data_IF_337191613394
#
_entry.id   IF_337191613394
#
_cell.length_a   1.000
_cell.length_b   1.000
_cell.length_c   1.000
_cell.angle_alpha   90.00
_cell.angle_beta   90.00
_cell.angle_gamma   90.00
#
_symmetry.space_group_name_H-M   'P 1'
#
loop_
_entity.id
_entity.type
_entity.pdbx_description
1 polymer ?
#
# COMPACT_ATOMS: atom_id res chain seq x y z
N UNK A 1 45.40 -76.38 -22.12
CA UNK A 1 45.88 -75.87 -21.39
C UNK A 1 44.55 -74.38 -21.13
N UNK A 2 43.93 -74.41 -20.11
CA UNK A 2 42.86 -74.15 -19.73
C UNK A 2 43.09 -72.94 -18.57
N UNK A 3 43.16 -71.82 -18.93
CA UNK A 3 43.18 -70.63 -18.37
C UNK A 3 41.59 -70.46 -16.91
N UNK A 4 41.66 -70.18 -15.81
CA UNK A 4 41.05 -70.28 -14.75
C UNK A 4 41.04 -68.75 -14.70
N UNK A 5 40.34 -67.41 -14.81
CA UNK A 5 40.27 -66.20 -14.36
C UNK A 5 39.16 -66.36 -13.44
N UNK A 6 39.79 -65.96 -12.46
CA UNK A 6 39.36 -65.88 -10.83
C UNK A 6 39.04 -64.15 -11.08
N UNK A 7 37.49 -63.71 -10.81
CA UNK A 7 37.35 -62.12 -10.91
C UNK A 7 37.24 -61.81 -9.48
N UNK A 8 38.14 -61.13 -8.94
CA UNK A 8 38.46 -60.64 -7.87
C UNK A 8 36.61 -59.87 -7.58
N UNK A 9 35.97 -59.78 -6.56
CA UNK A 9 34.37 -58.80 -6.49
C UNK A 9 34.65 -58.07 -4.81
N UNK A 10 35.52 -56.69 -5.34
CA UNK A 10 35.90 -55.65 -4.64
C UNK A 10 34.29 -55.07 -3.92
N UNK A 11 33.88 -55.24 -2.69
CA UNK A 11 32.79 -54.88 -2.56
C UNK A 11 33.31 -53.27 -2.00
N UNK A 12 33.02 -52.31 -2.06
CA UNK A 12 32.98 -50.84 -1.96
C UNK A 12 31.88 -50.57 -0.72
N UNK A 13 31.95 -50.87 0.48
CA UNK A 13 30.61 -50.37 1.52
C UNK A 13 31.33 -48.91 1.36
N UNK A 14 30.56 -47.84 0.91
CA UNK A 14 30.18 -46.56 0.96
C UNK A 14 29.36 -46.31 2.31
N UNK A 15 30.10 -46.07 3.26
CA UNK A 15 29.73 -45.14 4.51
C UNK A 15 29.51 -43.95 4.17
N UNK A 16 27.98 -43.52 4.20
CA UNK A 16 27.94 -42.84 4.13
C UNK A 16 27.41 -41.83 5.80
N UNK A 17 28.36 -41.31 6.35
CA UNK A 17 28.32 -40.37 7.65
C UNK A 17 27.87 -38.79 7.09
N UNK A 18 26.49 -38.52 6.80
CA UNK A 18 26.15 -37.52 6.41
C UNK A 18 26.80 -36.33 7.94
N UNK A 19 27.46 -35.64 7.45
CA UNK A 19 27.98 -34.91 8.23
C UNK A 19 26.85 -33.55 8.10
N UNK A 20 25.28 -33.39 9.09
CA UNK A 20 24.37 -32.42 8.78
C UNK A 20 24.97 -31.38 9.67
N UNK A 21 25.27 -30.00 8.51
CA UNK A 21 25.96 -28.60 8.75
C UNK A 21 24.35 -27.99 9.72
N UNK A 22 25.03 -27.93 10.47
CA UNK A 22 23.78 -27.29 11.40
C UNK A 22 23.26 -25.89 10.97
N UNK A 23 23.43 -25.44 9.96
CA UNK A 23 23.05 -24.02 9.42
C UNK A 23 22.26 -24.34 7.79
N UNK A 24 22.34 -24.95 7.61
CA UNK A 24 21.06 -25.25 6.33
C UNK A 24 19.65 -24.45 7.41
N UNK A 25 19.28 -23.28 6.42
CA UNK A 25 18.01 -22.43 7.06
C UNK A 25 17.16 -23.46 6.12
N UNK A 26 16.79 -24.71 6.58
CA UNK A 26 15.78 -25.28 5.98
C UNK A 26 14.83 -24.06 5.56
N UNK A 27 14.37 -24.25 4.08
CA UNK A 27 13.68 -23.02 3.45
C UNK A 27 12.32 -23.55 4.01
N UNK A 28 11.36 -22.87 4.65
CA UNK A 28 10.16 -23.57 5.30
C UNK A 28 8.91 -23.63 3.91
N UNK A 29 9.26 -25.00 3.65
CA UNK A 29 7.89 -25.10 2.13
C UNK A 29 6.49 -24.83 2.72
N UNK A 30 6.24 -24.59 1.54
CA UNK A 30 4.56 -23.57 1.66
C UNK A 30 3.27 -25.15 1.66
N UNK A 31 2.62 -25.11 2.73
CA UNK A 31 1.60 -25.85 2.95
C UNK A 31 0.59 -25.40 1.86
N UNK A 32 0.58 -26.67 0.50
CA UNK A 32 -0.35 -26.73 -0.51
C UNK A 32 -1.75 -27.52 -0.13
N UNK A 33 -1.46 -28.51 0.97
CA UNK A 33 -2.84 -28.87 1.43
C UNK A 33 -3.51 -27.91 2.25
N UNK A 34 -3.08 -27.08 2.98
CA UNK A 34 -3.48 -26.07 3.93
C UNK A 34 -4.54 -24.87 3.05
N UNK A 35 -3.43 -24.83 1.84
CA UNK A 35 -3.79 -23.36 0.97
C UNK A 35 -5.01 -24.12 -0.14
N UNK A 36 -5.10 -25.28 0.03
CA UNK A 36 -6.04 -25.43 -1.24
C UNK A 36 -7.62 -26.15 -0.59
N UNK A 37 -7.05 -26.19 1.30
CA UNK A 37 -8.92 -26.11 1.85
C UNK A 37 -9.04 -25.08 2.04
N UNK A 38 -8.05 -23.31 1.50
CA UNK A 38 -8.58 -21.93 2.52
C UNK A 38 -9.39 -21.13 0.93
N UNK A 39 -9.33 -22.44 -0.02
CA UNK A 39 -9.97 -21.53 -1.60
C UNK A 39 -11.14 -21.60 -0.70
N UNK A 40 -12.06 -20.74 -1.72
CA UNK A 40 -13.55 -20.44 -1.54
C UNK A 40 -14.10 -19.00 -1.28
N UNK A 41 -15.14 -18.98 -0.37
CA UNK A 41 -15.37 -17.63 0.57
C UNK A 41 -15.35 -18.08 1.97
N UNK A 42 -15.29 -17.18 2.66
CA UNK A 42 -15.37 -17.25 4.10
C UNK A 42 -16.43 -15.69 4.96
N UNK A 43 -16.97 -16.69 5.80
CA UNK A 43 -17.71 -15.54 6.35
C UNK A 43 -17.26 -15.57 7.87
N UNK A 44 -17.43 -14.59 8.46
CA UNK A 44 -17.86 -14.46 10.22
C UNK A 44 -18.56 -15.77 10.70
N UNK A 45 -18.32 -16.37 12.14
CA UNK A 45 -19.28 -16.60 12.63
C UNK A 45 -20.16 -16.60 13.19
N UNK A 46 -19.85 -14.67 13.96
CA UNK A 46 -20.56 -13.97 15.06
C UNK A 46 -21.66 -13.17 14.14
N UNK A 47 -20.85 -12.68 12.61
CA UNK A 47 -21.68 -11.81 12.40
C UNK A 47 -22.25 -12.61 10.70
N UNK A 48 -21.94 -13.95 10.54
CA UNK A 48 -22.64 -14.06 9.11
C UNK A 48 -22.37 -13.32 8.15
N UNK A 49 -21.26 -12.21 7.88
CA UNK A 49 -20.73 -11.49 7.14
C UNK A 49 -19.71 -12.18 6.42
N UNK A 50 -19.46 -11.77 4.92
CA UNK A 50 -18.55 -11.85 4.12
C UNK A 50 -17.45 -11.54 4.40
N UNK A 51 -16.31 -12.06 5.22
CA UNK A 51 -14.75 -11.47 5.30
C UNK A 51 -14.29 -11.51 4.16
N UNK A 52 -13.60 -12.90 3.59
CA UNK A 52 -12.82 -13.04 2.56
C UNK A 52 -13.13 -14.17 1.30
N UNK A 53 -12.68 -13.29 0.59
CA UNK A 53 -12.12 -14.94 -0.53
C UNK A 53 -10.82 -14.87 -1.08
N UNK A 54 -11.07 -16.31 -1.10
CA UNK A 54 -9.31 -16.87 -1.50
C UNK A 54 -9.38 -17.18 -2.42
N UNK A 55 -8.36 -17.21 -3.53
CA UNK A 55 -8.21 -17.67 -4.87
C UNK A 55 -7.21 -18.05 -5.70
N UNK A 56 -6.71 -18.49 -5.70
CA UNK A 56 -5.52 -19.32 -5.69
C UNK A 56 -4.37 -18.99 -4.75
N UNK A 57 -3.56 -17.71 -5.25
CA UNK A 57 -2.60 -17.01 -4.16
C UNK A 57 -2.61 -15.69 -3.84
N UNK A 58 -4.18 -15.75 -3.98
CA UNK A 58 -4.83 -14.31 -3.54
C UNK A 58 -6.16 -14.43 -2.16
N UNK A 59 -5.69 -13.32 -1.54
CA UNK A 59 -7.13 -13.06 -0.27
C UNK A 59 -7.76 -11.63 -1.06
N UNK A 60 -8.77 -11.78 -1.26
CA UNK A 60 -9.54 -11.28 -1.27
C UNK A 60 -10.94 -10.35 -0.15
N UNK A 61 -10.74 -8.94 0.21
CA UNK A 61 -11.67 -8.73 1.16
C UNK A 61 -12.88 -7.95 1.01
N UNK A 62 -13.91 -8.36 1.78
CA UNK A 62 -15.30 -7.89 0.85
C UNK A 62 -15.05 -6.07 0.91
N UNK A 63 -14.11 -5.37 1.81
CA UNK A 63 -13.90 -4.41 1.77
C UNK A 63 -13.97 -3.65 0.34
N UNK A 64 -14.49 -2.85 0.11
CA UNK A 64 -13.97 -2.24 -1.54
C UNK A 64 -12.98 -1.34 -2.23
N UNK A 65 -12.09 -0.98 -0.65
CA UNK A 65 -11.42 -0.16 -0.98
C UNK A 65 -9.78 -0.93 -0.62
N UNK A 66 -9.98 -2.02 -0.07
CA UNK A 66 -8.66 -3.04 0.07
C UNK A 66 -8.46 -3.80 -1.43
N UNK A 67 -7.37 -4.01 -1.67
CA UNK A 67 -6.53 -4.34 -2.43
C UNK A 67 -6.36 -6.07 -2.24
N UNK A 68 -6.25 -6.69 -3.08
CA UNK A 68 -5.70 -8.44 -3.17
C UNK A 68 -4.39 -8.36 -2.50
N UNK A 69 -4.29 -9.65 -1.58
CA UNK A 69 -3.10 -9.49 -0.96
C UNK A 69 -2.87 -10.97 -1.10
N UNK A 70 -1.52 -10.62 -1.66
CA UNK A 70 -1.07 -12.39 -1.94
C UNK A 70 -0.66 -12.99 -0.94
N UNK A 71 -0.77 -14.28 -0.65
CA UNK A 71 -0.53 -15.48 0.54
C UNK A 71 0.31 -16.58 0.51
N UNK A 72 0.76 -17.18 1.83
CA UNK A 72 1.04 -18.14 1.85
C UNK A 72 1.08 -19.22 3.08
N UNK A 73 0.71 -20.21 3.39
CA UNK A 73 0.57 -21.51 4.62
C UNK A 73 1.78 -21.95 4.62
N UNK A 74 2.64 -21.90 5.96
CA UNK A 74 3.78 -22.49 6.08
C UNK A 74 4.07 -22.68 7.28
N UNK A 75 3.84 -24.29 7.65
CA UNK A 75 3.12 -25.11 9.04
C UNK A 75 1.63 -24.35 9.70
N UNK A 76 1.85 -23.87 10.37
CA UNK A 76 0.46 -23.57 11.12
C UNK A 76 0.49 -22.03 11.41
N UNK A 77 1.13 -21.14 9.68
CA UNK A 77 1.02 -19.87 9.93
C UNK A 77 0.87 -19.50 8.55
N UNK A 78 -0.62 -18.41 8.48
CA UNK A 78 -0.39 -17.78 7.35
C UNK A 78 0.27 -16.42 7.31
N UNK A 79 0.96 -15.99 6.32
CA UNK A 79 1.76 -15.23 5.97
C UNK A 79 1.33 -14.46 4.81
N UNK A 80 0.75 -13.08 5.11
CA UNK A 80 -0.16 -11.91 3.97
C UNK A 80 0.96 -11.07 3.57
N UNK A 81 0.90 -11.23 1.69
CA UNK A 81 2.32 -10.20 2.01
C UNK A 81 1.03 -8.65 1.26
N UNK A 82 1.23 -7.51 1.74
CA UNK A 82 0.77 -6.68 1.60
C UNK A 82 1.79 -5.51 1.19
N UNK A 83 1.20 -4.38 1.69
CA UNK A 83 2.65 -3.09 1.41
C UNK A 83 3.73 -3.63 3.00
N UNK A 84 3.07 -4.01 3.61
CA UNK A 84 3.67 -5.31 5.08
C UNK A 84 3.19 -6.43 4.75
N UNK A 85 4.41 -7.17 5.40
CA UNK A 85 4.36 -8.50 5.20
C UNK A 85 3.87 -8.87 6.77
N UNK A 86 2.57 -9.22 7.09
CA UNK A 86 1.72 -10.13 7.91
C UNK A 86 2.11 -11.35 8.48
N UNK A 87 1.42 -11.89 9.57
CA UNK A 87 1.29 -13.09 9.98
C UNK A 87 0.71 -13.77 11.04
N UNK A 88 -0.23 -14.74 10.77
CA UNK A 88 -1.32 -14.99 11.51
C UNK A 88 -1.36 -16.62 11.77
N UNK A 89 -1.14 -16.69 13.21
CA UNK A 89 -1.03 -18.39 13.33
C UNK A 89 -2.81 -19.23 13.47
N UNK A 90 -2.60 -20.16 12.80
CA UNK A 90 -3.88 -21.13 12.52
C UNK A 90 -3.98 -21.64 13.88
N UNK A 91 -5.02 -21.83 14.41
CA UNK A 91 -6.05 -21.98 15.42
C UNK A 91 -5.95 -23.35 14.70
N UNK A 92 -7.21 -23.62 14.05
CA UNK A 92 -7.71 -24.15 13.42
C UNK A 92 -8.18 -24.64 11.95
N UNK A 93 -8.04 -25.26 11.10
CA UNK A 93 -8.51 -25.47 9.75
C UNK A 93 -9.18 -27.02 9.25
N UNK A 94 -9.96 -26.17 8.05
CA UNK A 94 -10.38 -27.96 7.86
C UNK A 94 -11.27 -27.72 6.51
N UNK A 95 -12.33 -28.22 5.86
CA UNK A 95 -12.69 -28.11 4.76
C UNK A 95 -14.06 -26.95 5.13
N UNK A 96 -14.34 -26.86 6.18
CA UNK A 96 -15.94 -25.64 6.16
C UNK A 96 -15.49 -24.41 7.48
N UNK A 97 -14.20 -25.06 8.00
CA UNK A 97 -13.77 -24.40 9.33
C UNK A 97 -12.45 -23.60 9.16
N UNK A 98 -12.15 -22.26 9.13
CA UNK A 98 -10.90 -21.37 9.42
C UNK A 98 -10.47 -20.80 10.60
N UNK A 99 -10.18 -21.06 11.58
CA UNK A 99 -9.89 -20.05 12.96
C UNK A 99 -8.21 -19.77 12.70
N UNK A 100 -7.79 -18.61 13.39
CA UNK A 100 -6.95 -18.16 13.02
C UNK A 100 -7.02 -16.84 14.12
N UNK A 101 -5.78 -16.33 14.66
CA UNK A 101 -5.21 -15.38 15.82
C UNK A 101 -5.41 -14.20 15.16
N UNK A 102 -5.69 -13.18 15.29
CA UNK A 102 -4.83 -12.01 14.81
C UNK A 102 -3.94 -11.26 15.03
N UNK A 103 -3.48 -9.84 14.42
CA UNK A 103 -2.37 -9.53 15.14
C UNK A 103 -2.37 -9.04 16.90
N UNK A 104 -3.80 -8.76 17.18
CA UNK A 104 -4.39 -8.53 18.65
C UNK A 104 -4.41 -9.83 19.66
N UNK A 105 -4.17 -10.78 19.07
CA UNK A 105 -3.91 -12.17 19.46
C UNK A 105 -6.00 -12.60 19.82
N UNK A 106 -6.34 -11.77 18.83
CA UNK A 106 -7.93 -12.21 18.89
C UNK A 106 -8.10 -13.92 18.00
N UNK A 107 -8.93 -14.70 18.91
CA UNK A 107 -9.49 -15.58 17.41
C UNK A 107 -10.76 -15.38 16.66
N UNK A 108 -10.42 -14.97 15.62
CA UNK A 108 -11.11 -14.90 14.43
C UNK A 108 -11.25 -16.30 13.91
N UNK A 109 -13.11 -16.55 13.98
CA UNK A 109 -13.69 -17.73 13.39
C UNK A 109 -14.29 -17.96 12.37
N UNK A 110 -14.19 -18.59 11.44
CA UNK A 110 -14.91 -18.32 10.13
C UNK A 110 -15.27 -19.99 9.83
N UNK A 111 -16.22 -20.00 8.74
CA UNK A 111 -16.76 -20.86 8.04
C UNK A 111 -17.25 -20.53 6.52
N UNK A 112 -17.01 -21.54 5.78
CA UNK A 112 -16.69 -21.44 4.31
C UNK A 112 -18.37 -21.42 4.25
N UNK A 113 -18.40 -20.33 3.13
CA UNK A 113 -19.81 -20.40 2.54
C UNK A 113 -20.33 -21.06 1.11
N UNK A 114 -21.31 -21.67 1.30
CA UNK A 114 -21.86 -22.45 0.13
C UNK A 114 -23.38 -21.69 -0.54
N UNK A 115 -23.00 -20.77 -0.29
CA UNK A 115 -23.94 -19.59 -0.94
C UNK A 115 -23.28 -18.73 -2.50
N UNK A 116 -23.65 -19.56 -3.34
CA UNK A 116 -22.84 -18.14 -5.01
C UNK A 116 -23.10 -17.17 -4.83
N UNK A 117 -24.14 -16.30 -4.05
CA UNK A 117 -24.38 -15.35 -4.03
C UNK A 117 -23.70 -14.26 -3.33
N UNK A 118 -22.97 -15.05 -2.05
CA UNK A 118 -21.86 -14.28 -1.53
C UNK A 118 -20.54 -13.70 -2.27
N UNK A 119 -20.66 -14.25 -3.46
CA UNK A 119 -19.48 -13.70 -4.75
C UNK A 119 -19.90 -12.03 -4.66
N UNK A 120 -20.80 -11.64 -4.46
CA UNK A 120 -21.24 -10.15 -4.98
C UNK A 120 -20.63 -9.26 -4.23
N UNK A 121 -20.24 -9.74 -3.50
CA UNK A 121 -19.21 -8.74 -1.94
C UNK A 121 -18.30 -8.68 -2.20
N UNK A 122 -17.49 -9.92 -3.25
CA UNK A 122 -16.15 -9.46 -4.18
C UNK A 122 -16.13 -9.05 -5.30
N UNK A 123 -16.91 -8.70 -5.51
CA UNK A 123 -17.21 -7.84 -7.36
C UNK A 123 -16.74 -6.34 -6.68
N UNK A 124 -15.33 -6.34 -7.45
CA UNK A 124 -14.90 -4.99 -7.00
C UNK A 124 -15.47 -3.55 -8.12
N UNK A 125 -16.18 -3.19 -7.28
CA UNK A 125 -16.38 -2.14 -7.81
C UNK A 125 -15.09 -0.90 -7.25
N UNK A 126 -14.14 -0.71 -8.51
CA UNK A 126 -13.11 0.15 -7.78
C UNK A 126 -13.59 1.17 -7.64
N UNK A 127 -14.06 1.47 -6.16
CA UNK A 127 -14.47 2.52 -5.69
C UNK A 127 -13.09 3.23 -4.84
N UNK A 128 -12.25 3.98 -6.40
CA UNK A 128 -11.34 4.78 -5.82
C UNK A 128 -11.90 6.24 -5.47
N UNK A 129 -11.56 6.72 -4.34
CA UNK A 129 -11.76 7.81 -3.94
C UNK A 129 -11.17 8.48 -4.03
N UNK A 130 -11.13 9.05 -5.29
CA UNK A 130 -10.30 10.42 -5.22
C UNK A 130 -10.67 11.83 -4.22
N UNK A 131 -9.80 12.20 -4.31
CA UNK A 131 -9.79 13.69 -3.13
C UNK A 131 -10.35 14.62 -4.36
N UNK A 132 -10.21 14.17 -5.39
CA UNK A 132 -10.58 15.08 -6.78
C UNK A 132 -10.92 13.83 -7.97
N UNK A 133 -11.97 14.59 -7.99
CA UNK A 133 -12.48 14.05 -9.73
C UNK A 133 -12.11 14.55 -10.85
N UNK A 134 -12.19 15.59 -10.66
CA UNK A 134 -11.79 16.94 -11.43
C UNK A 134 -10.89 17.91 -11.07
N UNK A 135 -10.02 18.03 -12.32
CA UNK A 135 -9.28 19.37 -11.93
C UNK A 135 -9.49 20.52 -11.71
N UNK A 136 -9.43 21.01 -10.61
CA UNK A 136 -9.58 21.82 -9.39
C UNK A 136 -8.98 23.33 -9.97
N UNK A 137 -9.49 24.71 -10.58
CA UNK A 137 -8.11 25.49 -10.70
C UNK A 137 -8.63 26.54 -9.08
N UNK A 138 -7.81 27.51 -8.86
CA UNK A 138 -7.75 28.26 -8.50
C UNK A 138 -7.19 29.69 -8.61
N UNK A 139 -7.67 30.67 -8.57
CA UNK A 139 -7.30 31.83 -9.19
C UNK A 139 -6.84 33.14 -8.40
N UNK A 140 -6.10 33.68 -8.02
CA UNK A 140 -5.70 34.86 -6.90
C UNK A 140 -4.89 35.98 -8.21
N UNK A 141 -5.57 36.93 -7.51
CA UNK A 141 -4.85 38.45 -8.22
C UNK A 141 -4.02 39.48 -7.08
N UNK A 142 -3.42 39.52 -6.96
CA UNK A 142 -2.57 40.35 -6.06
C UNK A 142 -1.60 41.45 -6.90
N UNK A 143 -1.10 42.69 -6.07
CA UNK A 143 -0.65 43.67 -6.29
C UNK A 143 0.14 43.84 -5.25
N UNK A 144 1.18 43.92 -5.56
CA UNK A 144 2.83 44.15 -5.05
C UNK A 144 3.74 45.21 -5.41
N UNK A 145 4.18 46.24 -4.75
CA UNK A 145 5.37 46.90 -5.28
C UNK A 145 4.44 48.06 -6.36
N UNK A 146 3.36 48.03 -6.86
CA UNK A 146 2.29 48.75 -7.97
C UNK A 146 2.28 47.93 -8.91
N UNK A 147 3.20 46.55 -9.27
CA UNK A 147 2.99 45.57 -10.10
C UNK A 147 1.92 44.67 -10.10
N UNK A 148 0.85 44.54 -11.08
CA UNK A 148 -0.02 43.50 -10.85
C UNK A 148 0.38 42.07 -11.19
N UNK A 149 0.66 41.20 -9.97
CA UNK A 149 0.38 39.31 -10.50
C UNK A 149 -0.89 38.25 -10.71
N UNK A 150 -0.87 37.21 -11.40
CA UNK A 150 -1.86 36.48 -11.29
C UNK A 150 -1.14 35.04 -11.02
N UNK A 151 -1.57 34.47 -9.79
CA UNK A 151 -0.96 33.38 -9.33
C UNK A 151 -2.50 32.08 -9.56
N UNK A 152 -1.81 31.19 -10.12
CA UNK A 152 -2.61 29.94 -10.50
C UNK A 152 -2.92 28.70 -9.35
N UNK A 153 -3.28 27.97 -9.18
CA UNK A 153 -3.34 26.96 -8.95
C UNK A 153 -3.97 25.29 -9.34
N UNK A 154 -3.66 24.63 -9.78
CA UNK A 154 -4.44 23.81 -10.52
C UNK A 154 -4.03 22.68 -10.38
N UNK A 155 -5.38 21.78 -9.09
CA UNK A 155 -5.10 20.57 -8.89
C UNK A 155 -5.66 19.82 -9.44
N UNK A 156 -4.61 18.51 -9.68
CA UNK A 156 -5.13 17.46 -11.09
C UNK A 156 -4.79 16.30 -10.33
N UNK A 157 -5.93 15.43 -10.76
CA UNK A 157 -5.94 14.01 -10.06
C UNK A 157 -5.43 13.40 -10.75
N UNK A 158 -4.48 12.41 -10.30
CA UNK A 158 -3.49 11.51 -11.13
C UNK A 158 -4.10 10.25 -10.78
N UNK A 159 -3.22 9.04 -11.77
CA UNK A 159 -3.17 7.70 -11.51
C UNK A 159 -2.28 7.42 -10.78
N UNK A 160 -1.59 8.02 -9.40
CA UNK A 160 -0.34 7.11 -9.20
C UNK A 160 -0.92 6.85 -7.28
N UNK A 161 -0.82 6.25 -7.33
CA UNK A 161 -1.54 4.60 -6.09
C UNK A 161 -0.48 5.39 -4.77
N UNK A 162 -1.64 5.57 -4.27
CA UNK A 162 -1.09 5.64 -2.73
C UNK A 162 -1.32 4.68 -1.81
N UNK A 163 -0.50 3.57 -1.25
CA UNK A 163 -1.44 2.65 -0.17
C UNK A 163 -1.20 3.26 1.20
N UNK A 164 -2.27 2.48 1.82
CA UNK A 164 -2.62 2.88 3.15
C UNK A 164 -3.03 1.62 3.74
N UNK A 165 -2.21 0.82 4.45
CA UNK A 165 -2.51 -0.36 5.20
C UNK A 165 -3.44 0.07 6.64
N UNK A 166 -4.33 -0.42 6.48
CA UNK A 166 -5.53 -0.67 7.74
C UNK A 166 -5.25 -1.47 8.68
N UNK A 167 -6.22 -1.51 9.47
CA UNK A 167 -6.53 -2.92 10.02
C UNK A 167 -7.95 -3.41 10.33
N UNK A 168 -8.75 -4.33 10.53
CA UNK A 168 -10.43 -4.37 10.67
C UNK A 168 -10.62 -4.03 12.27
N UNK A 169 -11.56 -4.22 13.25
CA UNK A 169 -11.71 -4.24 14.59
C UNK A 169 -11.21 -5.53 14.84
N UNK A 170 -11.46 -6.50 14.20
CA UNK A 170 -11.10 -7.77 14.47
C UNK A 170 -8.89 -8.32 14.55
N UNK A 171 -8.17 -7.02 13.81
CA UNK A 171 -7.05 -7.05 14.06
C UNK A 171 -6.48 -7.67 12.12
N UNK A 172 -7.40 -7.78 11.47
CA UNK A 172 -6.97 -8.26 10.31
C UNK A 172 -6.06 -6.98 8.99
N UNK A 173 -5.23 -6.91 8.79
CA UNK A 173 -4.51 -6.22 7.68
C UNK A 173 -4.82 -5.79 6.82
N UNK A 174 -5.41 -4.92 6.02
CA UNK A 174 -6.03 -4.78 4.57
C UNK A 174 -5.29 -3.46 4.16
N UNK A 175 -4.77 -3.56 2.98
CA UNK A 175 -4.34 -2.66 1.37
C UNK A 175 -5.38 -1.92 1.22
N UNK A 176 -5.45 -0.12 1.64
CA UNK A 176 -6.82 0.40 0.68
C UNK A 176 -5.28 1.29 -0.26
N UNK A 177 -6.39 1.46 -1.03
CA UNK A 177 -5.72 2.43 -2.42
C UNK A 177 -6.17 3.40 -2.41
N UNK A 178 -5.52 4.67 -2.65
CA UNK A 178 -6.13 6.19 -2.70
C UNK A 178 -5.15 6.66 -4.12
N UNK A 179 -5.67 7.55 -4.31
CA UNK A 179 -4.75 8.34 -5.28
C UNK A 179 -4.45 9.41 -5.12
N UNK A 180 -2.58 10.02 -5.14
CA UNK A 180 -2.19 11.07 -5.28
C UNK A 180 -3.10 12.28 -6.48
N UNK A 181 -2.81 13.69 -6.23
CA UNK A 181 -2.74 14.54 -6.78
C UNK A 181 -1.68 15.42 -7.66
N UNK A 182 -1.45 15.70 -8.72
CA UNK A 182 -0.19 16.60 -9.21
C UNK A 182 -0.99 18.29 -8.70
N UNK A 183 -0.28 19.06 -8.34
CA UNK A 183 -0.57 20.49 -8.51
C UNK A 183 0.16 21.42 -9.49
N UNK A 184 -0.36 21.81 -10.43
CA UNK A 184 0.57 22.67 -11.39
C UNK A 184 0.68 24.31 -10.79
N UNK A 185 1.35 24.83 -10.82
CA UNK A 185 1.32 26.39 -10.15
C UNK A 185 1.83 27.11 -11.01
N UNK A 186 1.06 28.59 -11.65
CA UNK A 186 1.51 29.09 -12.27
C UNK A 186 1.59 30.60 -11.52
N UNK A 187 2.58 31.49 -12.12
CA UNK A 187 2.50 32.79 -11.47
C UNK A 187 2.81 33.93 -12.81
N UNK A 188 2.57 34.86 -12.71
CA UNK A 188 2.42 35.80 -14.46
C UNK A 188 2.57 36.77 -13.41
N UNK A 189 3.45 38.07 -14.41
CA UNK A 189 3.30 39.27 -14.69
C UNK A 189 3.07 40.11 -15.89
N UNK A 190 1.81 40.10 -16.11
CA UNK A 190 0.68 40.14 -17.30
C UNK A 190 0.85 39.44 -18.25
N UNK A 191 1.37 38.96 -18.90
CA UNK A 191 1.30 38.36 -20.07
C UNK A 191 2.80 37.31 -19.85
N UNK A 192 4.03 37.65 -19.10
CA UNK A 192 5.36 36.98 -18.54
C UNK A 192 4.74 36.17 -17.71
N UNK A 193 5.19 34.60 -18.03
CA UNK A 193 5.75 33.48 -17.03
C UNK A 193 6.24 33.73 -16.56
N UNK A 194 6.60 34.21 -15.10
CA UNK A 194 7.40 34.19 -13.75
C UNK A 194 7.62 32.77 -13.12
N UNK A 195 6.55 32.03 -13.29
CA UNK A 195 6.77 30.60 -12.57
C UNK A 195 6.09 29.52 -13.50
N UNK A 196 6.18 28.46 -13.53
CA UNK A 196 4.91 27.34 -13.95
C UNK A 196 5.79 25.74 -13.47
N UNK A 197 5.03 25.62 -13.25
CA UNK A 197 5.74 23.87 -12.24
C UNK A 197 5.14 22.79 -12.02
N UNK A 198 4.92 21.64 -12.16
CA UNK A 198 3.91 20.53 -11.60
C UNK A 198 4.70 20.32 -10.32
N UNK A 199 4.04 20.06 -9.17
CA UNK A 199 4.23 20.24 -7.72
C UNK A 199 3.64 18.51 -7.32
N UNK A 200 4.82 17.68 -6.87
CA UNK A 200 4.52 16.31 -6.46
C UNK A 200 4.82 16.35 -4.94
N UNK A 201 4.20 15.30 -4.47
CA UNK A 201 4.66 14.88 -3.16
C UNK A 201 6.01 14.41 -2.27
N UNK A 202 6.57 13.96 -4.18
CA UNK A 202 8.13 13.61 -3.73
C UNK A 202 8.66 14.82 -3.34
N UNK A 203 8.58 16.11 -3.69
CA UNK A 203 9.43 17.17 -3.68
C UNK A 203 9.39 17.59 -2.31
N UNK A 204 8.87 16.64 -1.60
CA UNK A 204 8.27 17.07 0.19
C UNK A 204 9.12 16.21 0.89
N UNK A 205 10.03 15.23 0.18
CA UNK A 205 11.00 14.21 0.91
C UNK A 205 12.28 14.83 1.88
N UNK A 206 12.65 15.93 1.71
CA UNK A 206 13.46 16.93 2.76
C UNK A 206 12.73 17.77 4.41
N UNK A 207 11.33 17.70 3.95
CA UNK A 207 10.98 18.60 5.05
C UNK A 207 9.28 17.69 5.80
N UNK A 208 9.41 16.59 5.23
CA UNK A 208 8.39 15.60 5.63
C UNK A 208 9.12 14.24 5.99
N UNK A 209 8.61 13.32 6.91
CA UNK A 209 8.97 12.09 7.45
C UNK A 209 8.55 11.06 6.65
N UNK A 210 9.73 10.22 5.98
CA UNK A 210 9.51 9.47 4.69
C UNK A 210 8.06 8.36 4.85
N UNK A 211 7.56 7.97 5.89
CA UNK A 211 6.65 6.84 6.32
C UNK A 211 5.53 8.01 6.47
N UNK A 212 5.39 9.14 6.46
CA UNK A 212 4.22 10.06 6.70
C UNK A 212 3.90 9.92 5.40
N UNK A 213 4.96 10.40 4.51
CA UNK A 213 4.93 10.79 2.69
C UNK A 213 4.58 9.60 2.43
N UNK A 214 5.13 8.42 2.53
CA UNK A 214 4.61 7.20 1.78
C UNK A 214 2.64 7.00 2.11
N UNK A 215 2.43 7.00 3.08
CA UNK A 215 0.65 6.65 2.93
C UNK A 215 0.32 8.24 2.94
N UNK A 216 0.70 9.40 2.93
CA UNK A 216 0.12 10.57 2.15
C UNK A 216 -0.19 11.27 1.06
N UNK A 217 -1.42 11.78 0.35
CA UNK A 217 -1.69 11.91 -0.67
C UNK A 217 -1.70 13.93 -0.64
N UNK A 218 -1.02 14.55 -1.57
CA UNK A 218 -1.00 15.84 -1.87
C UNK A 218 -2.24 16.37 -1.87
N UNK A 219 -3.32 16.78 -0.98
CA UNK A 219 -4.50 16.59 -1.02
C UNK A 219 -5.11 18.35 -1.10
N UNK A 220 -4.20 19.24 -0.93
CA UNK A 220 -4.61 20.64 -1.30
C UNK A 220 -3.04 21.60 -1.40
N UNK A 221 -3.14 22.85 -2.16
CA UNK A 221 -2.27 23.61 -2.23
C UNK A 221 -3.11 24.87 -2.35
N UNK A 222 -3.17 25.84 -1.39
CA UNK A 222 -3.56 27.28 -1.96
C UNK A 222 -2.53 28.28 -2.02
N UNK A 223 -2.72 29.47 -2.99
CA UNK A 223 -1.77 30.56 -2.67
C UNK A 223 -1.97 31.41 -1.24
N UNK A 224 -1.01 31.74 -0.87
CA UNK A 224 -1.47 32.59 0.85
C UNK A 224 -1.01 34.39 0.45
N UNK A 225 0.09 34.42 0.14
CA UNK A 225 0.21 36.12 -0.03
C UNK A 225 1.56 36.39 -0.81
N UNK A 226 1.72 37.34 -0.97
CA UNK A 226 3.08 38.07 -1.90
C UNK A 226 3.88 38.89 -1.02
N UNK A 227 5.24 38.75 -0.98
CA UNK A 227 5.90 39.85 0.10
C UNK A 227 7.10 40.39 -0.69
N UNK A 228 7.97 40.81 0.28
CA UNK A 228 9.37 40.78 -0.40
C UNK A 228 10.06 39.72 -1.29
N UNK A 229 10.25 38.84 -0.69
CA UNK A 229 10.81 37.08 -0.87
C UNK A 229 10.40 36.38 -2.14
N UNK A 230 9.22 36.90 -2.43
CA UNK A 230 7.98 36.01 -3.30
C UNK A 230 6.57 35.62 -3.09
N UNK A 231 5.95 34.93 -3.82
CA UNK A 231 4.51 34.11 -3.81
C UNK A 231 4.75 32.96 -2.83
N UNK A 232 3.89 33.21 -2.19
CA UNK A 232 4.18 32.42 -0.93
C UNK A 232 2.74 31.11 -1.05
N UNK A 233 2.75 30.24 -0.59
CA UNK A 233 1.99 28.97 -1.21
C UNK A 233 1.81 28.28 0.50
N UNK A 234 0.95 27.35 0.51
CA UNK A 234 0.48 26.11 1.66
C UNK A 234 0.58 24.97 0.73
N UNK A 235 1.41 23.90 0.62
CA UNK A 235 0.84 22.23 0.30
C UNK A 235 0.36 21.33 1.66
N UNK A 236 -0.64 21.03 1.41
CA UNK A 236 -1.46 20.36 2.82
C UNK A 236 -1.63 18.43 2.17
N UNK A 237 -0.33 18.06 2.61
CA UNK A 237 -0.56 16.33 2.68
C UNK A 237 -0.82 15.89 3.93
N UNK A 238 -1.97 14.89 3.44
CA UNK A 238 -3.01 13.97 3.98
C UNK A 238 -2.82 12.90 4.29
N UNK A 239 -2.97 12.21 5.51
CA UNK A 239 -3.15 10.66 4.96
C UNK A 239 -4.90 10.14 5.03
N UNK A 240 -5.30 9.84 3.92
CA UNK A 240 -6.69 9.48 3.46
C UNK A 240 -7.71 9.44 4.78
N UNK A 241 -8.27 9.44 4.83
CA UNK A 241 -9.79 9.12 5.88
C UNK A 241 -9.21 9.13 7.20
N UNK A 242 -8.47 9.98 7.87
CA UNK A 242 -7.69 10.39 9.22
C UNK A 242 -7.72 12.11 8.95
N UNK A 243 -7.25 12.13 10.35
CA UNK A 243 -7.50 14.16 10.48
C UNK A 243 -5.73 14.10 10.48
N UNK A 244 -4.98 12.71 10.21
CA UNK A 244 -3.67 13.18 10.39
C UNK A 244 -3.12 13.92 9.14
N UNK A 245 -2.42 15.37 9.10
CA UNK A 245 -1.82 15.98 7.78
C UNK A 245 -1.12 16.72 8.43
N UNK A 246 0.17 17.26 7.73
CA UNK A 246 1.35 18.29 7.57
C UNK A 246 0.91 19.50 6.12
N UNK A 247 1.13 20.52 7.20
CA UNK A 247 0.80 21.82 5.82
C UNK A 247 2.64 22.27 6.17
N UNK A 248 3.20 22.04 4.84
CA UNK A 248 4.22 22.74 3.72
C UNK A 248 4.59 23.82 3.34
N UNK A 249 5.31 24.94 3.56
CA UNK A 249 5.40 26.01 3.04
C UNK A 249 5.85 26.08 1.94
N UNK A 250 5.69 26.72 1.01
CA UNK A 250 6.49 27.03 -0.68
C UNK A 250 6.85 28.57 -1.23
N UNK A 251 8.01 28.95 -1.47
CA UNK A 251 8.18 30.09 -2.10
C UNK A 251 8.69 30.22 -3.45
N UNK A 252 8.04 31.07 -4.10
CA UNK A 252 8.15 31.11 -5.30
C UNK A 252 9.06 32.39 -5.22
N UNK A 253 10.38 32.54 -5.72
CA UNK A 253 11.03 33.82 -5.93
C UNK A 253 10.34 34.95 -7.11
N UNK A 254 10.38 36.22 -7.15
CA UNK A 254 10.36 37.08 -8.49
C UNK A 254 11.37 36.28 -9.52
N UNK A 255 12.50 35.70 -9.60
CA UNK A 255 13.36 34.82 -10.86
C UNK A 255 12.62 33.70 -10.77
N UNK A 256 11.76 33.03 -10.07
CA UNK A 256 11.12 31.60 -10.83
C UNK A 256 11.86 30.74 -9.67
N UNK A 257 12.64 30.96 -8.51
CA UNK A 257 12.89 29.73 -7.77
C UNK A 257 11.99 29.20 -7.18
N UNK A 258 11.82 28.22 -6.76
CA UNK A 258 10.98 27.40 -5.85
C UNK A 258 11.86 26.89 -4.66
N UNK A 259 11.85 27.63 -3.58
CA UNK A 259 11.71 26.95 -2.06
C UNK A 259 10.79 26.01 -1.44
N UNK A 260 10.71 25.13 -0.92
CA UNK A 260 9.99 24.56 0.04
C UNK A 260 10.40 24.16 1.90
N UNK A 261 10.30 24.90 2.31
CA UNK A 261 10.09 24.72 3.99
C UNK A 261 9.26 24.36 5.04
N UNK A 262 9.62 23.35 5.87
CA UNK A 262 8.84 22.94 6.84
C UNK A 262 8.10 24.12 7.47
N UNK A 263 6.40 24.04 7.54
CA UNK A 263 5.41 24.80 8.78
C UNK A 263 6.44 24.42 10.20
N UNK A 264 6.72 25.51 10.97
CA UNK A 264 6.82 25.52 12.36
C UNK A 264 5.95 25.53 13.07
#
# INVERSE_FOLDING_TARGET
>A
MKYVVLSLMVIFSVSCGGNKNPNFLELEEEDIAAKELLQGIWLDDETESPLMRVEGDTIYYADAQSTPIAFKIMRDILYTYGNDTTYYKIDKQGEHIFWFHSITDNVIKLHKSEDLNDSIYFVRQELVVPTYTEVTKRDSVVTYNGTRYRAYVYINPSKMRVIKTTYSEDGISMDNVYYDNVMHICVYEGKKSLFASDITKQMFDKVVPADFLAQSILSDTKFVKVNRNGFHYQAVLAIPETSIYSVVNMEVSFKGDLEITSSK
#
